data_IF_384274655566
#
_entry.id   IF_384274655566
#
_cell.length_a   1.000
_cell.length_b   1.000
_cell.length_c   1.000
_cell.angle_alpha   90.00
_cell.angle_beta   90.00
_cell.angle_gamma   90.00
#
_symmetry.space_group_name_H-M   'P 1'
#
loop_
_entity.id
_entity.type
_entity.pdbx_description
1 polymer ?
#
# COMPACT_ATOMS: atom_id res chain seq x y z
N UNK A 1 11.61 -19.27 -19.15
CA UNK A 1 12.68 -18.84 -18.37
C UNK A 1 11.77 -18.38 -16.90
N UNK A 2 11.83 -19.52 -16.03
CA UNK A 2 11.15 -19.45 -14.26
C UNK A 2 11.52 -18.46 -13.99
N UNK A 3 11.11 -17.80 -12.95
CA UNK A 3 11.76 -16.71 -11.98
C UNK A 3 11.09 -17.59 -10.71
N UNK A 4 11.94 -17.35 -9.74
CA UNK A 4 12.01 -18.29 -8.46
C UNK A 4 10.57 -17.22 -7.64
N UNK A 5 9.56 -18.30 -6.45
CA UNK A 5 9.07 -17.72 -6.20
C UNK A 5 9.98 -16.90 -4.96
N UNK A 6 9.50 -15.68 -4.89
CA UNK A 6 10.42 -14.56 -3.53
C UNK A 6 9.55 -15.21 -2.16
N UNK A 7 10.25 -15.71 -1.66
CA UNK A 7 10.27 -16.01 -0.23
C UNK A 7 10.40 -14.88 0.55
N UNK A 8 9.08 -14.67 1.38
CA UNK A 8 8.71 -13.74 1.45
C UNK A 8 10.01 -13.48 2.69
N UNK A 9 10.73 -13.01 3.02
CA UNK A 9 11.53 -12.57 4.74
C UNK A 9 10.11 -11.87 5.32
N UNK A 10 9.71 -12.73 5.95
CA UNK A 10 8.65 -11.73 6.89
C UNK A 10 9.31 -11.07 7.80
N UNK A 11 9.68 -10.02 7.21
CA UNK A 11 10.39 -8.59 8.35
C UNK A 11 9.41 -8.97 9.31
N UNK A 12 10.08 -9.09 10.89
CA UNK A 12 9.50 -9.27 11.76
C UNK A 12 8.75 -8.09 12.55
N UNK A 13 8.60 -7.30 11.77
CA UNK A 13 7.74 -6.08 12.17
C UNK A 13 6.14 -6.19 11.85
N UNK A 14 5.88 -7.20 11.24
CA UNK A 14 4.49 -6.80 10.47
C UNK A 14 3.35 -7.53 11.74
N UNK A 15 3.78 -8.07 12.85
CA UNK A 15 3.00 -8.31 14.00
C UNK A 15 2.20 -7.19 15.00
N UNK A 16 2.88 -5.82 14.77
CA UNK A 16 2.70 -5.10 15.59
C UNK A 16 1.39 -3.77 14.75
N UNK A 17 1.30 -4.34 13.42
CA UNK A 17 0.47 -3.23 12.77
C UNK A 17 -1.10 -3.67 13.00
N UNK A 18 -1.54 -4.85 13.32
CA UNK A 18 -2.73 -5.79 12.85
C UNK A 18 -3.40 -5.15 14.33
N UNK A 19 -3.59 -3.97 14.74
CA UNK A 19 -4.42 -3.73 15.49
C UNK A 19 -6.20 -3.88 15.30
N UNK A 20 -6.32 -5.27 15.70
CA UNK A 20 -7.36 -6.22 15.90
C UNK A 20 -8.91 -5.78 14.81
N UNK A 21 -8.37 -4.94 13.90
CA UNK A 21 -9.05 -4.96 12.56
C UNK A 21 -8.90 -5.91 11.66
N UNK A 22 -9.87 -5.63 10.33
CA UNK A 22 -9.33 -6.69 9.09
C UNK A 22 -8.62 -5.86 7.98
N UNK A 23 -7.69 -6.03 8.00
CA UNK A 23 -6.82 -5.38 6.60
C UNK A 23 -7.38 -5.87 5.07
N UNK A 24 -7.27 -4.91 4.73
CA UNK A 24 -7.86 -5.23 3.18
C UNK A 24 -6.27 -4.94 2.45
N UNK A 25 -6.66 -5.84 1.62
CA UNK A 25 -5.74 -5.64 0.37
C UNK A 25 -6.02 -5.37 -1.48
N UNK A 26 -5.62 -4.05 -1.31
CA UNK A 26 -6.18 -3.73 -2.74
C UNK A 26 -4.25 -3.67 -4.01
N UNK A 27 -4.92 -3.50 -5.18
CA UNK A 27 -3.81 -3.20 -6.48
C UNK A 27 -4.12 -2.15 -7.00
N UNK A 28 -3.08 -1.35 -7.05
CA UNK A 28 -2.64 0.16 -7.78
C UNK A 28 -3.06 -0.81 -9.21
N UNK A 29 -3.78 0.29 -9.69
CA UNK A 29 -4.23 0.15 -11.48
C UNK A 29 -3.38 0.93 -11.96
N UNK A 30 -2.54 1.76 -11.42
CA UNK A 30 -1.70 3.18 -12.07
C UNK A 30 -1.15 3.38 -11.48
N UNK A 31 0.02 4.09 -11.31
CA UNK A 31 1.09 5.07 -11.37
C UNK A 31 0.14 6.60 -10.42
N UNK A 32 0.43 6.17 -9.21
CA UNK A 32 -0.17 7.67 -8.34
C UNK A 32 1.35 8.28 -7.81
N UNK A 33 1.46 9.71 -8.18
CA UNK A 33 2.81 10.61 -7.95
C UNK A 33 2.12 11.83 -7.72
N UNK A 34 1.80 11.77 -5.57
CA UNK A 34 0.96 12.83 -5.43
C UNK A 34 0.95 13.83 -5.81
N UNK A 35 2.58 14.73 -6.25
CA UNK A 35 2.83 15.84 -6.40
C UNK A 35 2.42 16.81 -7.62
N UNK A 36 1.80 15.78 -8.80
CA UNK A 36 1.45 15.99 -10.08
C UNK A 36 0.24 16.22 -9.84
N UNK A 37 -0.43 15.00 -8.68
CA UNK A 37 -1.74 14.45 -9.09
C UNK A 37 -2.84 14.60 -7.91
N UNK A 38 -1.62 14.97 -6.57
CA UNK A 38 -3.09 15.46 -5.86
C UNK A 38 -3.68 16.15 -5.70
N UNK A 39 -4.91 16.67 -5.48
CA UNK A 39 -6.14 18.16 -5.38
C UNK A 39 -5.77 18.22 -3.81
N UNK A 40 -5.18 17.29 -3.42
CA UNK A 40 -5.19 17.88 -1.49
C UNK A 40 -3.82 19.39 -1.44
N UNK A 41 -3.83 19.68 0.07
CA UNK A 41 -2.78 20.99 0.24
C UNK A 41 -1.38 20.28 0.57
N UNK A 42 -1.56 18.96 1.51
CA UNK A 42 -0.49 18.38 1.51
C UNK A 42 0.24 16.83 0.66
N UNK A 43 0.44 17.18 -0.41
CA UNK A 43 0.93 15.90 -1.15
C UNK A 43 1.72 14.62 -0.36
N UNK A 44 2.63 15.23 0.37
CA UNK A 44 3.46 14.84 0.96
C UNK A 44 3.08 13.97 1.88
N UNK A 45 2.10 14.08 2.27
CA UNK A 45 0.91 12.90 3.14
C UNK A 45 0.80 11.87 2.63
N UNK A 46 0.47 12.02 1.20
CA UNK A 46 0.02 10.89 0.39
C UNK A 46 1.07 9.55 0.02
N UNK A 47 0.31 8.67 0.06
CA UNK A 47 1.23 8.01 -0.48
C UNK A 47 1.42 7.48 -2.46
N UNK A 48 2.73 7.65 -2.74
CA UNK A 48 3.00 7.30 -3.87
C UNK A 48 2.93 5.73 -4.51
N UNK A 49 2.79 5.33 -5.62
CA UNK A 49 2.18 4.22 -6.07
C UNK A 49 2.61 4.18 -7.28
N UNK A 50 3.23 2.62 -7.55
CA UNK A 50 3.51 2.34 -8.98
C UNK A 50 2.18 1.41 -9.30
N UNK A 51 1.46 1.19 -10.84
CA UNK A 51 0.93 0.09 -10.93
C UNK A 51 1.65 -1.00 -11.06
N UNK A 52 0.39 -2.06 -10.35
CA UNK A 52 0.83 -3.49 -9.75
C UNK A 52 1.40 -3.81 -8.02
N UNK A 53 1.27 -2.52 -7.85
CA UNK A 53 1.79 -2.13 -6.25
C UNK A 53 0.41 -2.71 -5.01
N UNK A 54 1.02 -3.27 -4.27
CA UNK A 54 -0.12 -4.21 -3.34
C UNK A 54 0.04 -3.34 -1.87
N UNK A 55 -1.41 -2.63 -1.92
CA UNK A 55 -1.36 -1.85 -0.86
C UNK A 55 -2.22 -2.57 0.62
N UNK A 56 -1.87 -1.88 1.81
CA UNK A 56 -2.74 -2.82 2.70
C UNK A 56 -3.50 -1.79 3.35
N UNK A 57 -4.50 -1.45 3.76
CA UNK A 57 -5.62 -0.64 4.33
C UNK A 57 -5.69 -1.39 5.56
N UNK A 58 -5.48 -0.70 6.89
CA UNK A 58 -6.48 -0.64 8.18
C UNK A 58 -6.99 0.69 8.52
N UNK A 59 -8.36 -0.03 8.69
CA UNK A 59 -9.14 0.67 9.14
C UNK A 59 -10.20 0.82 7.98
N UNK A 60 -11.42 1.17 8.37
CA UNK A 60 -12.65 1.43 7.48
C UNK A 60 -12.15 2.81 6.42
N UNK A 61 -12.89 2.31 5.30
CA UNK A 61 -12.15 3.85 4.32
C UNK A 61 -13.43 4.94 5.03
N UNK A 62 -12.39 6.20 5.31
CA UNK A 62 -13.09 7.31 5.44
C UNK A 62 -14.82 7.91 4.33
N UNK A 63 -15.88 8.52 5.06
CA UNK A 63 -17.03 9.01 3.92
C UNK A 63 -16.62 9.84 2.92
#
# INVERSE_FOLDING_TARGET
MSKPPGRLLADSRLPAMVGSGQVQVYIAKYNYDPFQFSPNENPETELALNSGDYVFINGEMDE
#
